data_IF_419190802612
#
_entry.id   IF_419190802612
#
_cell.length_a   1.000
_cell.length_b   1.000
_cell.length_c   1.000
_cell.angle_alpha   90.00
_cell.angle_beta   90.00
_cell.angle_gamma   90.00
#
_symmetry.space_group_name_H-M   'P 1'
#
loop_
_entity.id
_entity.type
_entity.pdbx_description
1 polymer ?
#
# COMPACT_ATOMS: atom_id res chain seq x y z
N UNK A 1 10.23 10.62 18.51
CA UNK A 1 9.98 10.88 19.23
C UNK A 1 8.43 10.09 19.76
N UNK A 2 7.82 10.24 18.33
CA UNK A 2 6.71 9.25 19.21
C UNK A 2 6.27 8.09 18.20
N UNK A 3 7.26 7.27 18.01
CA UNK A 3 7.49 5.57 17.24
C UNK A 3 6.96 5.15 18.67
N UNK A 4 7.07 5.05 19.97
CA UNK A 4 6.50 3.81 20.57
C UNK A 4 4.89 4.70 20.96
N UNK A 5 4.48 5.66 20.61
CA UNK A 5 2.70 5.50 20.64
C UNK A 5 2.68 5.24 19.30
N UNK A 6 3.12 5.52 18.22
CA UNK A 6 2.93 5.02 17.03
C UNK A 6 2.88 3.73 17.03
N UNK A 7 3.84 2.50 17.46
CA UNK A 7 4.05 1.21 17.70
C UNK A 7 3.04 1.09 18.35
N UNK A 8 2.15 1.39 19.82
CA UNK A 8 1.35 1.58 20.75
C UNK A 8 0.36 1.18 19.60
N UNK A 9 -0.23 2.06 18.99
CA UNK A 9 -1.73 1.61 17.92
C UNK A 9 -1.39 0.73 16.74
N UNK A 10 -0.07 0.40 16.31
CA UNK A 10 0.29 -0.34 15.65
C UNK A 10 -0.61 -1.75 15.10
N UNK A 11 -0.62 -2.37 16.10
CA UNK A 11 -2.19 -3.01 15.55
C UNK A 11 -3.46 -3.22 15.00
N UNK A 12 -3.61 -2.22 15.87
CA UNK A 12 -4.93 -1.58 15.29
C UNK A 12 -4.71 -0.82 13.79
N UNK A 13 -3.87 -0.02 13.58
CA UNK A 13 -3.71 0.32 12.32
C UNK A 13 -3.71 -0.55 11.30
N UNK A 14 -3.03 -1.20 11.89
CA UNK A 14 -2.95 -2.36 10.82
C UNK A 14 -3.85 -3.05 10.63
N UNK A 15 -5.08 -3.93 11.39
CA UNK A 15 -6.05 -4.27 10.71
C UNK A 15 -7.32 -3.12 9.93
N UNK A 16 -7.15 -1.96 10.06
CA UNK A 16 -7.78 -0.73 9.47
C UNK A 16 -6.76 -0.42 8.16
N UNK A 17 -5.93 -0.78 8.20
CA UNK A 17 -5.17 -0.93 6.88
C UNK A 17 -5.80 -1.97 5.95
N UNK A 18 -5.91 -3.09 6.10
CA UNK A 18 -6.67 -4.39 5.55
C UNK A 18 -7.70 -3.92 5.10
N UNK A 19 -8.42 -3.62 6.02
CA UNK A 19 -10.15 -2.65 5.56
C UNK A 19 -10.23 -1.73 4.94
N UNK A 20 -9.25 -0.79 4.68
CA UNK A 20 -9.26 0.53 3.63
C UNK A 20 -9.62 -0.02 2.40
N UNK A 21 -9.26 -1.08 1.71
CA UNK A 21 -9.83 -1.51 0.96
C UNK A 21 -11.47 -1.68 0.17
N UNK A 22 -12.31 -1.53 1.56
CA UNK A 22 -13.35 -1.36 1.47
C UNK A 22 -14.06 -0.35 1.82
N UNK A 23 -13.81 0.51 2.88
CA UNK A 23 -14.21 2.19 3.15
C UNK A 23 -13.23 2.72 4.08
N UNK A 24 -13.14 3.85 3.67
CA UNK A 24 -12.13 4.89 4.51
C UNK A 24 -12.47 4.76 5.93
N UNK A 25 -11.27 4.72 6.85
CA UNK A 25 -10.99 3.84 8.15
C UNK A 25 -10.65 5.46 8.80
N UNK A 26 -11.36 5.26 10.19
CA UNK A 26 -10.74 6.03 10.99
C UNK A 26 -10.31 5.72 12.89
N UNK A 27 -9.02 6.57 13.11
CA UNK A 27 -9.05 5.79 14.21
C UNK A 27 -8.40 6.92 15.08
N UNK A 28 -9.64 7.11 16.37
CA UNK A 28 -9.79 8.06 17.66
C UNK A 28 -8.21 7.44 18.63
N UNK A 29 -7.35 8.39 18.90
CA UNK A 29 -6.06 7.63 19.62
C UNK A 29 -6.56 8.59 20.45
N UNK A 30 -5.65 8.53 22.11
CA UNK A 30 -5.75 9.29 23.17
C UNK A 30 -4.90 10.15 23.19
N UNK A 31 -5.09 11.69 23.38
CA UNK A 31 -4.38 12.84 23.45
C UNK A 31 -3.30 12.26 24.44
N UNK A 32 -3.41 12.03 25.57
CA UNK A 32 -2.58 11.77 26.60
C UNK A 32 -0.73 11.32 26.68
N UNK A 33 -1.43 9.95 25.42
CA UNK A 33 -0.10 9.53 24.77
C UNK A 33 0.80 10.24 24.42
N UNK A 34 0.44 11.58 23.31
CA UNK A 34 0.86 12.20 22.19
C UNK A 34 1.59 13.43 22.84
N UNK A 35 0.69 13.51 23.96
CA UNK A 35 1.12 14.70 25.47
C UNK A 35 2.57 14.36 25.72
N UNK A 36 2.73 13.43 26.96
CA UNK A 36 3.27 12.54 27.11
C UNK A 36 4.53 12.27 26.37
N UNK A 37 4.38 11.72 25.54
CA UNK A 37 5.41 11.58 24.30
C UNK A 37 6.47 12.93 23.71
N UNK A 38 5.72 14.06 23.94
CA UNK A 38 5.69 15.23 23.67
C UNK A 38 6.76 15.63 24.57
N UNK A 39 7.10 15.48 25.81
CA UNK A 39 7.60 16.04 27.15
C UNK A 39 7.31 17.65 27.79
N UNK A 40 5.67 17.58 27.33
CA UNK A 40 4.41 18.94 27.65
C UNK A 40 5.04 19.93 26.44
N UNK A 41 5.95 19.67 25.61
CA UNK A 41 6.20 20.68 24.78
C UNK A 41 4.65 21.27 23.43
N UNK A 42 3.88 22.21 23.09
CA UNK A 42 3.08 22.80 22.51
C UNK A 42 3.71 22.06 21.12
N UNK A 43 3.25 21.37 20.84
CA UNK A 43 3.33 20.94 19.25
C UNK A 43 1.91 20.75 18.43
N UNK A 44 2.20 20.97 17.56
CA UNK A 44 1.17 20.77 16.17
C UNK A 44 0.92 19.16 15.87
N UNK A 45 -0.10 18.32 16.63
CA UNK A 45 -0.07 16.86 16.34
C UNK A 45 -1.06 16.66 15.06
N UNK A 46 -1.16 17.27 13.77
CA UNK A 46 -1.84 17.05 12.67
C UNK A 46 -0.59 16.90 11.46
N UNK A 47 -1.16 16.37 10.29
CA UNK A 47 -0.65 16.34 9.21
C UNK A 47 -1.76 15.75 8.12
N UNK A 48 -2.09 16.32 7.08
CA UNK A 48 -3.20 16.18 6.02
C UNK A 48 -3.32 15.42 5.09
N UNK A 49 -1.71 14.79 4.39
CA UNK A 49 -1.72 14.08 3.51
C UNK A 49 -0.51 13.57 3.14
N UNK A 50 -0.27 12.37 4.00
CA UNK A 50 0.79 11.58 3.92
C UNK A 50 0.35 10.17 3.17
N UNK A 51 0.93 10.07 1.83
CA UNK A 51 0.93 9.18 0.97
C UNK A 51 2.09 8.76 0.71
N UNK A 52 1.85 6.98 0.97
CA UNK A 52 2.54 5.44 0.76
C UNK A 52 2.07 5.07 -0.51
N UNK A 53 3.07 5.11 -1.26
CA UNK A 53 2.88 4.09 -2.93
C UNK A 53 3.64 3.47 -3.32
N UNK A 54 2.91 2.09 -2.49
CA UNK A 54 3.74 0.50 -2.41
C UNK A 54 4.80 0.86 -1.92
N UNK A 55 4.34 1.25 -0.07
CA UNK A 55 5.43 1.79 0.82
C UNK A 55 6.33 2.40 0.67
N UNK A 56 6.16 3.34 -0.26
CA UNK A 56 7.42 4.67 -0.61
C UNK A 56 6.40 5.95 -0.23
N UNK A 57 7.14 6.97 0.43
CA UNK A 57 6.83 8.23 0.76
C UNK A 57 6.35 8.98 -0.50
N UNK A 58 5.39 9.57 -0.61
CA UNK A 58 5.72 10.69 -1.78
C UNK A 58 6.54 12.19 -1.26
N UNK A 59 7.33 12.03 -1.84
CA UNK A 59 8.18 13.23 -2.03
C UNK A 59 7.46 14.51 -2.63
N UNK A 60 6.86 14.56 -3.60
CA UNK A 60 6.37 15.46 -3.55
C UNK A 60 5.60 16.83 -2.99
N UNK A 61 5.28 16.43 -1.63
CA UNK A 61 4.78 17.03 -0.89
C UNK A 61 5.97 16.93 0.72
N UNK A 62 5.29 18.31 1.45
CA UNK A 62 6.16 18.54 2.44
C UNK A 62 5.38 17.78 3.54
N UNK A 63 5.81 16.51 4.07
CA UNK A 63 5.72 15.96 5.64
C UNK A 63 6.03 16.65 6.70
N UNK A 64 5.34 16.76 7.68
CA UNK A 64 5.66 16.89 9.18
C UNK A 64 6.51 15.87 9.88
N UNK A 65 7.45 16.05 10.36
CA UNK A 65 8.30 15.22 11.39
C UNK A 65 7.36 14.20 11.65
N UNK A 66 6.52 14.27 12.38
CA UNK A 66 5.31 13.28 12.63
C UNK A 66 4.50 12.71 11.76
N UNK A 67 4.53 13.07 10.78
CA UNK A 67 3.72 12.16 9.33
C UNK A 67 4.93 11.43 9.21
N UNK A 68 6.55 11.55 8.51
CA UNK A 68 7.61 11.26 8.66
C UNK A 68 7.85 10.05 9.59
N UNK A 69 7.74 10.04 10.74
CA UNK A 69 8.35 9.08 12.04
C UNK A 69 7.22 8.09 11.82
N UNK A 70 5.68 8.52 11.59
CA UNK A 70 4.29 7.41 11.54
C UNK A 70 5.27 6.53 9.84
N UNK A 71 5.40 7.02 9.18
CA UNK A 71 5.25 6.56 7.50
C UNK A 71 6.59 5.16 8.23
N UNK A 72 7.87 5.88 8.95
CA UNK A 72 9.08 5.16 9.35
C UNK A 72 8.29 3.27 10.09
N UNK A 73 7.53 3.79 11.60
CA UNK A 73 6.84 2.62 11.80
C UNK A 73 6.57 2.01 11.16
N UNK A 74 5.56 2.29 10.21
CA UNK A 74 4.77 1.71 9.20
C UNK A 74 5.36 0.64 8.60
N UNK A 75 6.64 0.94 7.82
CA UNK A 75 7.87 0.45 7.15
C UNK A 75 8.46 -0.61 8.15
N UNK A 76 8.63 -0.24 9.31
CA UNK A 76 9.81 -1.31 10.30
C UNK A 76 8.58 -2.52 10.53
N UNK A 77 7.98 -2.70 10.56
CA UNK A 77 7.08 -3.88 11.03
C UNK A 77 6.20 -4.66 10.26
N UNK A 78 7.33 -5.76 10.20
CA UNK A 78 7.13 -7.00 8.83
C UNK A 78 5.58 -7.20 8.23
N UNK A 79 4.31 -7.33 9.21
CA UNK A 79 3.06 -7.29 8.54
C UNK A 79 2.53 -6.31 8.03
N UNK A 80 2.70 -4.98 8.22
CA UNK A 80 2.03 -3.66 8.11
C UNK A 80 3.36 -3.13 6.50
N UNK A 81 4.57 -3.26 7.21
CA UNK A 81 5.35 -3.15 5.68
C UNK A 81 4.25 -4.03 4.33
N UNK A 82 4.48 -5.33 4.26
CA UNK A 82 3.75 -6.05 3.32
C UNK A 82 2.35 -5.29 3.00
N UNK A 83 1.46 -5.30 3.80
CA UNK A 83 0.53 -4.53 3.23
C UNK A 83 0.40 -3.32 2.73
N UNK A 84 1.36 -1.97 3.20
CA UNK A 84 1.41 -0.98 2.62
C UNK A 84 2.48 -1.11 1.02
N UNK A 85 3.41 -2.14 0.78
CA UNK A 85 3.62 -2.45 -0.49
C UNK A 85 2.89 -2.84 -1.35
N UNK A 86 1.26 -3.11 -1.09
CA UNK A 86 0.53 -3.96 -1.95
C UNK A 86 -0.54 -2.81 -2.43
N UNK A 87 -0.34 -1.61 -1.78
CA UNK A 87 -1.69 -0.81 -1.40
C UNK A 87 -0.67 0.98 -2.22
N UNK A 88 -2.24 1.58 -2.42
CA UNK A 88 -1.65 3.25 -2.42
C UNK A 88 -2.44 3.52 -1.34
N UNK A 89 -1.92 4.16 -0.08
CA UNK A 89 -2.79 4.60 1.13
C UNK A 89 -2.47 5.93 1.16
N UNK A 90 -3.54 6.74 1.75
CA UNK A 90 -3.27 8.13 2.36
C UNK A 90 -3.33 8.08 3.70
N UNK A 91 -3.36 9.21 4.68
CA UNK A 91 -3.34 9.02 6.13
C UNK A 91 -3.13 10.87 6.01
N UNK A 92 -4.38 10.89 6.94
CA UNK A 92 -4.43 12.11 7.72
C UNK A 92 -4.62 12.24 9.30
N UNK A 93 -4.16 12.78 10.08
CA UNK A 93 -4.32 12.75 11.31
C UNK A 93 -4.74 14.49 11.72
N UNK A 94 -6.23 14.66 12.67
CA UNK A 94 -6.15 15.92 12.54
C UNK A 94 -6.45 16.52 14.25
N UNK A 95 -6.64 17.57 14.69
CA UNK A 95 -6.52 17.97 16.14
C UNK A 95 -6.68 17.20 17.24
N UNK A 96 -7.90 16.43 17.06
CA UNK A 96 -8.30 15.91 17.89
C UNK A 96 -7.90 14.46 17.72
N UNK A 97 -6.88 14.01 17.18
CA UNK A 97 -5.98 13.11 17.39
C UNK A 97 -6.97 11.83 17.13
N UNK A 98 -7.74 11.84 15.13
CA UNK A 98 -8.22 10.93 14.73
C UNK A 98 -7.31 10.96 14.02
N UNK A 99 -6.71 9.59 13.38
CA UNK A 99 -5.86 9.15 12.01
C UNK A 99 -6.91 8.45 11.19
N UNK A 100 -7.34 9.39 9.76
CA UNK A 100 -7.80 9.05 8.94
C UNK A 100 -7.17 7.83 7.82
N UNK A 101 -7.44 7.01 7.38
CA UNK A 101 -7.10 6.06 6.29
C UNK A 101 -7.74 5.71 5.47
N UNK A 102 -7.03 6.31 4.03
CA UNK A 102 -7.73 6.32 2.62
C UNK A 102 -7.12 5.28 1.29
N UNK A 103 -7.72 4.43 1.22
CA UNK A 103 -6.88 3.28 -0.01
C UNK A 103 -7.41 4.15 -0.95
N UNK A 104 -5.78 4.36 -2.19
CA UNK A 104 -6.43 5.29 -3.38
C UNK A 104 -5.79 3.72 -4.14
N UNK A 105 -5.60 2.70 -3.81
CA UNK A 105 -5.40 1.50 -4.77
C UNK A 105 -5.89 1.37 -5.82
N UNK A 106 -5.25 1.60 -7.34
CA UNK A 106 -5.81 1.70 -8.44
C UNK A 106 -6.84 -0.07 -8.40
N UNK A 107 -8.34 0.20 -8.47
CA UNK A 107 -8.89 -1.45 -9.57
C UNK A 107 -7.78 -2.05 -10.24
N UNK A 108 -7.06 -3.46 -10.08
CA UNK A 108 -6.43 -4.34 -10.93
C UNK A 108 -7.18 -4.59 -11.72
N UNK A 109 -6.89 -3.79 -13.09
CA UNK A 109 -7.53 -4.54 -14.48
C UNK A 109 -7.04 -5.56 -14.36
N UNK A 110 -7.89 -6.64 -14.99
CA UNK A 110 -7.36 -8.03 -15.43
C UNK A 110 -6.53 -7.97 -16.55
N UNK A 111 -5.26 -8.04 -16.60
CA UNK A 111 -4.40 -8.64 -17.51
C UNK A 111 -4.69 -9.51 -18.17
N UNK A 112 -5.55 -9.49 -19.20
CA UNK A 112 -5.98 -10.44 -20.42
C UNK A 112 -4.56 -11.20 -20.98
N UNK A 113 -4.73 -12.55 -20.38
CA UNK A 113 -3.91 -13.29 -20.49
C UNK A 113 -3.80 -13.81 -21.91
N UNK A 114 -3.08 -13.32 -22.54
CA UNK A 114 -2.87 -13.49 -24.15
C UNK A 114 -2.38 -14.92 -23.78
N UNK A 115 -2.78 -15.56 -23.78
CA UNK A 115 -2.32 -17.27 -24.04
C UNK A 115 -2.16 -17.37 -25.81
N UNK A 116 -0.84 -17.60 -26.34
CA UNK A 116 -0.65 -17.79 -27.73
C UNK A 116 0.34 -19.00 -27.76
N UNK A 117 -0.03 -19.96 -27.26
CA UNK A 117 0.63 -21.33 -27.35
C UNK A 117 -0.22 -21.95 -28.92
N UNK A 118 0.40 -22.74 -29.82
CA UNK A 118 0.45 -23.36 -30.83
C UNK A 118 -0.47 -22.65 -32.46
N UNK A 119 0.71 -23.01 -32.87
CA UNK A 119 0.59 -23.11 -34.71
C UNK A 119 2.08 -24.32 -34.76
N UNK A 120 1.97 -25.42 -34.49
CA UNK A 120 1.84 -26.42 -35.19
C UNK A 120 2.74 -27.31 -36.19
N UNK A 121 3.32 -28.27 -36.10
CA UNK A 121 4.18 -29.03 -36.33
C UNK A 121 3.68 -29.14 -37.83
N UNK A 122 5.32 -28.68 -38.56
CA UNK A 122 5.43 -29.77 -39.69
C UNK A 122 5.86 -30.88 -40.24
N UNK A 123 4.87 -31.16 -40.13
CA UNK A 123 4.75 -33.24 -40.71
C UNK A 123 4.46 -32.66 -41.98
N UNK A 124 5.43 -32.69 -42.84
CA UNK A 124 5.59 -32.92 -44.77
C UNK A 124 5.24 -34.42 -45.09
N UNK A 125 3.15 -35.06 -44.72
CA UNK A 125 3.46 -36.22 -45.23
C UNK A 125 3.25 -35.87 -46.73
N UNK A 126 4.02 -36.55 -47.57
CA UNK A 126 3.54 -37.37 -48.89
C UNK A 126 2.64 -37.31 -49.61
N UNK A 127 3.63 -36.62 -51.41
CA UNK A 127 2.73 -37.18 -52.22
C UNK A 127 3.11 -38.42 -53.09
N UNK A 128 2.55 -39.81 -53.18
CA UNK A 128 2.55 -40.85 -54.07
C UNK A 128 1.97 -40.51 -55.24
N UNK A 129 2.42 -40.62 -56.18
CA UNK A 129 1.97 -40.93 -57.56
C UNK A 129 3.06 -41.43 -58.70
N UNK A 130 3.00 -42.70 -58.49
CA UNK A 130 3.74 -43.93 -59.79
C UNK A 130 2.67 -43.84 -61.45
N UNK A 131 3.87 -43.53 -62.62
CA UNK A 131 3.00 -44.42 -63.38
C UNK A 131 4.21 -43.72 -64.83
N UNK A 132 4.96 -43.96 -65.48
CA UNK A 132 5.75 -45.13 -66.50
C UNK A 132 5.83 -44.42 -67.88
N UNK A 133 6.51 -44.91 -68.61
CA UNK A 133 6.46 -44.93 -70.29
C UNK A 133 7.28 -43.47 -70.72
N UNK A 134 8.46 -43.34 -71.51
CA UNK A 134 8.96 -44.21 -73.02
C UNK A 134 10.42 -43.94 -72.99
#
# INVERSE_FOLDING_TARGET
>A
MFSQVWKKYLPVITILIKRSSGEDQKLSMNHTDFERAAGGRKIKYTFSSLQLNKGRINNMVKHTPLAKEFAVVLQEEDLTRKLIKEQCLEFSMNGNFELSIKNNTPPVEPLEENDAAAITANTGDEDPASGDVS
#
